data_IF_394741701522
#
_entry.id   IF_394741701522
#
_cell.length_a   1.000
_cell.length_b   1.000
_cell.length_c   1.000
_cell.angle_alpha   90.00
_cell.angle_beta   90.00
_cell.angle_gamma   90.00
#
_symmetry.space_group_name_H-M   'P 1'
#
loop_
_entity.id
_entity.type
_entity.pdbx_description
1 polymer ?
#
# COMPACT_ATOMS: atom_id res chain seq x y z
N UNK A 1 -18.34 19.23 -6.54
CA UNK A 1 -18.50 17.48 -7.05
C UNK A 1 -18.48 16.60 -5.37
N UNK A 2 -19.53 15.91 -5.57
CA UNK A 2 -19.81 15.06 -4.28
C UNK A 2 -18.93 14.20 -4.22
N UNK A 3 -18.37 13.72 -3.45
CA UNK A 3 -17.48 12.11 -3.09
C UNK A 3 -15.78 12.63 -3.01
N UNK A 4 -16.14 13.83 -3.73
CA UNK A 4 -14.03 14.60 -3.81
C UNK A 4 -13.40 14.86 -2.28
N UNK A 5 -12.48 13.92 -2.32
CA UNK A 5 -12.23 14.23 -0.64
C UNK A 5 -11.50 15.99 -0.64
N UNK A 6 -11.31 16.08 0.56
CA UNK A 6 -10.38 17.26 0.67
C UNK A 6 -9.19 17.39 1.46
N UNK A 7 -8.89 18.19 1.79
CA UNK A 7 -7.22 18.30 2.67
C UNK A 7 -7.85 17.74 4.21
N UNK A 8 -6.94 16.58 4.38
CA UNK A 8 -6.70 16.55 5.89
C UNK A 8 -7.58 15.26 5.69
N UNK A 9 -8.91 14.65 4.89
CA UNK A 9 -9.07 13.74 4.77
C UNK A 9 -8.71 12.35 4.70
N UNK A 10 -9.16 10.93 5.31
CA UNK A 10 -8.28 9.90 5.70
C UNK A 10 -9.07 8.89 5.21
N UNK A 11 -8.26 7.81 4.74
CA UNK A 11 -8.90 6.44 4.55
C UNK A 11 -8.01 5.58 5.32
N UNK A 12 -8.11 4.06 5.49
CA UNK A 12 -7.47 2.89 6.04
C UNK A 12 -7.92 1.98 5.29
N UNK A 13 -7.18 0.89 5.29
CA UNK A 13 -6.76 -0.57 5.22
C UNK A 13 -6.31 -1.44 5.74
N UNK A 14 -6.53 -2.59 6.25
CA UNK A 14 -6.11 -3.49 7.29
C UNK A 14 -5.71 -4.68 6.66
N UNK A 15 -4.96 -5.42 6.49
CA UNK A 15 -4.85 -6.79 6.21
C UNK A 15 -3.66 -7.79 6.94
N UNK A 16 -4.33 -9.04 7.63
CA UNK A 16 -2.76 -9.63 8.12
C UNK A 16 -2.26 -10.76 6.76
N UNK A 17 -1.45 -10.17 6.73
CA UNK A 17 -0.53 -10.99 5.69
C UNK A 17 -0.13 -12.68 6.14
N UNK A 18 -0.96 -12.93 5.26
CA UNK A 18 -0.43 -14.91 4.84
C UNK A 18 0.52 -15.33 4.14
N UNK A 19 0.49 -16.20 4.30
CA UNK A 19 1.38 -17.38 3.56
C UNK A 19 1.23 -17.39 2.33
N UNK A 20 -0.68 -18.09 1.74
CA UNK A 20 -0.62 -18.12 0.76
C UNK A 20 -0.51 -16.09 0.10
N UNK A 21 -0.97 -15.15 0.86
CA UNK A 21 -0.69 -13.86 -0.09
C UNK A 21 0.77 -13.66 -0.71
N UNK A 22 1.58 -13.71 0.19
CA UNK A 22 3.34 -13.78 -0.63
C UNK A 22 3.03 -14.93 -1.74
N UNK A 23 2.24 -16.41 -2.02
CA UNK A 23 2.48 -16.96 -2.79
C UNK A 23 1.56 -16.35 -4.03
N UNK A 24 0.80 -16.10 -3.89
CA UNK A 24 -0.23 -15.01 -4.55
C UNK A 24 0.69 -14.43 -5.50
N UNK A 25 1.11 -13.22 -4.52
CA UNK A 25 2.01 -12.39 -4.82
C UNK A 25 3.35 -12.45 -6.09
N UNK A 26 4.01 -13.66 -5.81
CA UNK A 26 4.79 -14.07 -6.33
C UNK A 26 4.28 -14.58 -7.79
N UNK A 27 2.99 -14.89 -7.34
CA UNK A 27 2.77 -15.76 -9.00
C UNK A 27 1.95 -14.87 -9.98
N UNK A 28 1.64 -13.66 -9.24
CA UNK A 28 0.66 -12.97 -10.16
C UNK A 28 2.00 -11.61 -10.74
N UNK A 29 3.55 -11.79 -9.84
CA UNK A 29 4.18 -10.42 -10.47
C UNK A 29 5.29 -11.28 -11.12
N UNK A 30 5.32 -12.70 -11.15
CA UNK A 30 6.77 -13.05 -11.21
C UNK A 30 8.02 -13.32 -10.34
N UNK A 31 7.81 -12.01 -9.29
CA UNK A 31 8.96 -12.34 -8.25
C UNK A 31 9.24 -13.71 -7.24
N UNK A 32 9.71 -14.67 -7.44
CA UNK A 32 10.04 -15.62 -6.35
C UNK A 32 11.43 -15.65 -5.91
N UNK A 33 11.85 -14.45 -5.27
CA UNK A 33 12.82 -14.13 -4.96
C UNK A 33 12.81 -15.58 -3.69
N UNK A 34 13.62 -15.81 -3.38
CA UNK A 34 13.58 -17.46 -2.75
C UNK A 34 13.66 -16.17 -1.07
N UNK A 35 13.98 -14.84 -0.80
CA UNK A 35 14.02 -14.76 0.56
C UNK A 35 12.48 -14.43 1.09
N UNK A 36 11.84 -14.22 -0.05
CA UNK A 36 10.28 -14.53 0.34
C UNK A 36 9.20 -15.62 0.64
N UNK A 37 9.86 -16.57 -0.04
CA UNK A 37 9.25 -18.02 0.05
C UNK A 37 9.53 -19.32 0.74
N UNK A 38 11.73 -19.30 1.15
CA UNK A 38 12.12 -20.23 1.16
C UNK A 38 13.06 -19.65 2.68
N UNK A 39 12.11 -20.84 3.42
CA UNK A 39 12.44 -21.08 4.79
C UNK A 39 14.52 -21.09 4.94
N UNK A 40 14.79 -22.19 4.27
CA UNK A 40 15.44 -22.98 4.56
C UNK A 40 17.08 -21.32 3.85
N UNK A 41 16.44 -20.87 2.43
CA UNK A 41 17.33 -19.67 2.41
C UNK A 41 17.22 -18.69 3.39
N UNK A 42 16.20 -18.02 3.73
CA UNK A 42 15.75 -16.99 4.71
C UNK A 42 16.63 -17.26 5.81
N UNK A 43 16.42 -18.55 6.67
CA UNK A 43 17.03 -18.98 7.02
C UNK A 43 18.91 -18.08 7.51
N UNK A 44 19.74 -18.07 6.28
CA UNK A 44 20.78 -17.65 5.94
C UNK A 44 20.82 -16.52 6.18
N UNK A 45 19.81 -15.66 6.06
CA UNK A 45 19.94 -14.02 5.68
C UNK A 45 19.77 -12.82 7.09
N UNK A 46 20.01 -12.25 7.07
CA UNK A 46 20.21 -11.34 8.49
C UNK A 46 18.45 -11.06 9.17
N UNK A 47 17.31 -11.54 7.84
CA UNK A 47 15.78 -11.86 8.68
C UNK A 47 15.81 -13.14 9.25
N UNK A 48 16.40 -14.15 9.43
CA UNK A 48 16.19 -15.49 9.30
C UNK A 48 14.49 -16.32 9.33
N UNK A 49 13.87 -15.59 8.87
CA UNK A 49 12.74 -16.28 7.94
C UNK A 49 12.33 -15.13 6.99
N UNK A 50 11.59 -16.38 5.74
CA UNK A 50 10.53 -15.44 5.04
C UNK A 50 10.44 -13.53 5.70
N UNK A 51 10.07 -13.30 4.55
CA UNK A 51 9.49 -11.54 4.80
C UNK A 51 8.97 -11.48 3.72
N UNK A 52 7.66 -10.71 3.74
CA UNK A 52 6.63 -10.58 2.71
C UNK A 52 7.46 -9.56 1.89
N UNK A 53 7.10 -9.56 0.71
CA UNK A 53 7.38 -8.40 -0.54
C UNK A 53 7.24 -7.12 -0.12
N UNK A 54 8.15 -6.23 0.05
CA UNK A 54 7.69 -4.88 0.02
C UNK A 54 6.67 -4.46 -0.77
N UNK A 55 6.46 -4.42 -1.72
CA UNK A 55 5.43 -4.50 -2.66
C UNK A 55 4.11 -4.52 -2.49
N UNK A 56 3.82 -5.89 -1.40
CA UNK A 56 2.72 -6.49 -1.43
C UNK A 56 1.89 -4.74 -0.53
N UNK A 57 2.69 -4.59 0.35
CA UNK A 57 2.07 -3.09 1.07
C UNK A 57 1.72 -1.97 0.05
N UNK A 58 3.01 -1.78 -0.82
CA UNK A 58 2.42 -0.65 -1.65
C UNK A 58 0.93 -1.21 -2.30
N UNK A 59 0.46 -2.30 -2.53
CA UNK A 59 -0.72 -2.93 -3.14
C UNK A 59 -1.56 -2.66 -2.03
N UNK A 60 -1.29 -2.53 -0.66
CA UNK A 60 -2.54 -2.45 0.29
C UNK A 60 -2.82 -0.65 0.40
N UNK A 61 -1.30 -0.01 0.36
CA UNK A 61 -1.50 1.95 -0.38
C UNK A 61 -2.42 1.50 -1.21
N UNK A 62 -2.55 1.15 -2.79
CA UNK A 62 -2.95 1.24 -4.16
C UNK A 62 -4.65 0.93 -3.85
N UNK A 63 -5.01 -0.35 -2.66
CA UNK A 63 -5.93 -0.72 -1.84
C UNK A 63 -7.12 0.24 -1.69
N UNK A 64 -6.46 1.43 -0.65
CA UNK A 64 -6.79 2.58 0.08
C UNK A 64 -7.17 3.34 -0.81
N UNK A 65 -6.50 3.66 -2.05
CA UNK A 65 -6.63 5.22 -2.89
C UNK A 65 -7.78 4.39 -3.86
N UNK A 66 -7.63 3.37 -4.57
CA UNK A 66 -8.29 2.82 -5.35
C UNK A 66 -10.20 2.22 -4.61
N UNK A 67 -10.33 2.20 -3.63
CA UNK A 67 -12.09 1.67 -2.90
C UNK A 67 -12.47 2.28 -1.64
N UNK A 68 -11.10 3.22 -1.30
CA UNK A 68 -11.25 3.54 0.41
C UNK A 68 -11.79 5.08 0.65
N UNK A 69 -10.79 5.86 -0.25
CA UNK A 69 -10.26 7.10 0.24
C UNK A 69 -11.86 7.92 -0.83
N UNK A 70 -12.16 7.67 -2.39
CA UNK A 70 -13.34 8.38 -2.92
C UNK A 70 -13.28 7.33 -3.38
N UNK A 71 -14.36 6.19 -3.14
CA UNK A 71 -15.01 5.49 -3.55
C UNK A 71 -16.10 5.55 -4.43
N UNK A 72 -16.57 6.88 -4.78
CA UNK A 72 -17.69 7.12 -5.84
C UNK A 72 -16.79 8.00 -6.91
N UNK A 73 -15.44 8.10 -7.16
CA UNK A 73 -14.74 8.65 -8.13
C UNK A 73 -13.87 7.51 -9.13
N UNK A 74 -13.38 7.64 -10.26
CA UNK A 74 -11.89 7.16 -10.78
C UNK A 74 -11.02 7.03 -10.37
N UNK A 75 -10.32 6.19 -9.41
CA UNK A 75 -8.87 7.35 -8.67
C UNK A 75 -7.75 6.65 -10.21
N UNK A 76 -6.53 7.42 -10.68
CA UNK A 76 -6.03 7.29 -11.58
C UNK A 76 -4.58 7.10 -10.86
N UNK A 77 -3.87 6.25 -10.88
CA UNK A 77 -2.14 6.06 -10.17
C UNK A 77 -2.09 7.26 -11.08
N UNK A 78 -0.80 8.34 -10.81
CA UNK A 78 -0.14 8.88 -11.43
C UNK A 78 1.60 8.67 -11.20
N UNK A 79 1.94 8.84 -9.52
CA UNK A 79 3.11 8.21 -9.27
C UNK A 79 2.55 7.99 -8.18
N UNK A 80 4.13 7.07 -7.40
CA UNK A 80 4.17 6.33 -5.98
C UNK A 80 5.23 6.43 -5.66
N UNK A 81 5.73 7.94 -4.83
CA UNK A 81 7.55 7.15 -4.01
C UNK A 81 7.27 6.21 -2.84
N UNK A 82 8.09 5.18 -2.12
CA UNK A 82 8.10 4.11 -1.37
C UNK A 82 9.63 4.29 -0.15
N UNK A 83 9.17 3.95 0.87
CA UNK A 83 10.69 3.84 1.38
C UNK A 83 10.01 2.86 2.54
N UNK A 84 11.06 1.49 2.09
CA UNK A 84 10.64 0.49 3.20
C UNK A 84 11.70 0.56 4.47
N UNK A 85 10.83 0.93 5.67
CA UNK A 85 11.84 0.60 6.38
C UNK A 85 11.87 -0.36 7.35
N UNK A 86 10.66 -1.29 7.56
CA UNK A 86 11.05 -2.37 8.43
C UNK A 86 10.17 -3.48 7.75
N UNK A 87 10.78 -5.00 7.75
CA UNK A 87 10.34 -6.60 7.05
C UNK A 87 8.97 -6.88 7.71
N UNK A 88 8.20 -6.71 6.64
CA UNK A 88 6.61 -7.42 7.14
C UNK A 88 6.96 -9.16 7.15
N UNK A 89 6.34 -9.90 8.35
CA UNK A 89 6.51 -11.14 8.46
C UNK A 89 5.11 -11.88 8.36
N UNK A 90 5.24 -12.99 7.94
CA UNK A 90 3.83 -13.77 7.98
C UNK A 90 3.59 -13.29 9.55
N UNK A 91 1.89 -13.19 9.24
CA UNK A 91 0.77 -13.40 10.37
C UNK A 91 1.00 -11.73 11.01
N UNK A 92 1.84 -10.82 10.77
CA UNK A 92 1.92 -9.14 10.42
C UNK A 92 0.57 -8.74 10.07
N UNK A 93 -0.15 -7.75 10.60
CA UNK A 93 -1.44 -7.23 10.50
C UNK A 93 -0.56 -5.75 9.83
N UNK A 94 -1.19 -5.55 8.79
CA UNK A 94 -0.46 -4.37 8.12
C UNK A 94 -2.05 -3.11 7.93
N UNK A 95 -1.89 -1.82 8.13
CA UNK A 95 -2.48 -0.96 8.35
C UNK A 95 -2.06 -0.13 7.43
N UNK A 96 -2.28 0.08 6.32
CA UNK A 96 -2.29 0.89 5.14
C UNK A 96 -2.69 2.39 5.09
N UNK A 97 -2.38 3.19 5.42
CA UNK A 97 -3.11 4.87 5.78
C UNK A 97 -2.87 5.67 4.47
N UNK A 98 -4.22 6.31 4.05
CA UNK A 98 -3.87 7.70 3.25
C UNK A 98 -5.08 8.65 4.16
N UNK A 99 -3.80 9.80 3.65
CA UNK A 99 -4.36 11.10 4.32
C UNK A 99 -3.76 12.31 2.88
N UNK A 100 -4.76 13.11 2.45
CA UNK A 100 -5.01 13.95 1.58
C UNK A 100 -4.09 15.47 1.81
N UNK A 101 -2.73 15.68 1.56
CA UNK A 101 -2.14 16.44 2.05
C UNK A 101 -2.35 18.29 0.98
N UNK A 102 -2.54 17.61 -0.44
CA UNK A 102 -2.60 18.77 -1.39
C UNK A 102 -3.69 18.35 -2.16
N UNK A 103 -4.20 19.46 -3.25
CA UNK A 103 -5.50 19.61 -4.18
C UNK A 103 -5.14 20.32 -5.32
N UNK A 104 -4.67 20.00 -6.47
CA UNK A 104 -4.93 20.97 -7.30
C UNK A 104 -6.32 20.56 -8.42
N UNK A 105 -6.92 21.98 -8.05
CA UNK A 105 -8.01 21.17 -8.06
C UNK A 105 -8.62 21.18 -9.88
N UNK A 106 -8.31 22.22 -10.56
CA UNK A 106 -8.29 22.24 -11.59
C UNK A 106 -7.24 20.95 -13.00
N UNK A 107 -6.82 20.38 -12.42
CA UNK A 107 -5.57 18.99 -12.78
C UNK A 107 -6.58 17.76 -12.13
N UNK A 108 -7.41 18.33 -11.17
CA UNK A 108 -8.18 17.12 -10.61
C UNK A 108 -6.81 16.37 -10.10
N UNK A 109 -5.90 16.69 -9.80
CA UNK A 109 -4.61 15.78 -8.96
C UNK A 109 -4.77 16.10 -7.54
N UNK A 110 -4.17 15.30 -6.94
CA UNK A 110 -3.96 15.03 -5.66
C UNK A 110 -2.87 14.51 -5.14
N UNK A 111 -2.71 15.05 -3.63
CA UNK A 111 -0.72 14.79 -3.40
C UNK A 111 -1.78 13.71 -1.53
N UNK A 112 -1.37 12.82 -1.56
CA UNK A 112 -1.48 12.33 -0.62
C UNK A 112 -0.54 11.02 -0.58
N UNK A 113 0.50 11.32 1.33
CA UNK A 113 0.42 10.59 2.30
C UNK A 113 0.16 9.35 2.55
N UNK A 114 1.44 8.05 2.34
CA UNK A 114 0.41 6.69 1.93
C UNK A 114 1.97 5.98 3.00
N UNK A 115 1.20 5.80 4.16
CA UNK A 115 1.97 4.92 5.22
C UNK A 115 1.35 3.33 5.44
N UNK A 116 2.05 2.45 5.84
CA UNK A 116 1.68 1.21 6.13
C UNK A 116 2.67 1.14 7.87
N UNK A 117 1.67 0.40 8.54
CA UNK A 117 2.44 0.09 9.86
C UNK A 117 2.27 -1.15 10.19
N UNK A 118 3.02 -1.90 10.86
CA UNK A 118 2.42 -2.88 11.78
C UNK A 118 1.53 -2.71 12.89
N UNK A 119 1.22 -4.20 13.46
CA UNK A 119 0.11 -4.16 14.91
C UNK A 119 1.12 -3.63 15.48
N UNK A 120 2.29 -3.45 15.98
CA UNK A 120 2.90 -2.49 16.94
C UNK A 120 2.87 -1.15 16.90
N UNK A 121 1.62 -0.47 15.68
CA UNK A 121 2.33 0.58 15.48
C UNK A 121 3.61 1.57 14.97
N UNK A 122 4.39 0.67 14.82
CA UNK A 122 5.69 0.97 13.79
C UNK A 122 5.10 1.06 12.01
N UNK A 123 6.01 2.28 11.64
CA UNK A 123 6.42 2.44 10.35
C UNK A 123 6.94 1.09 9.19
N UNK A 124 6.64 0.19 8.43
CA UNK A 124 6.92 -0.27 7.47
C UNK A 124 7.01 0.18 6.42
N UNK A 125 6.42 0.90 5.71
CA UNK A 125 6.48 1.42 4.41
C UNK A 125 5.79 2.83 4.53
N UNK A 126 6.52 3.96 4.26
CA UNK A 126 6.12 5.47 3.86
C UNK A 126 6.39 5.90 2.69
N UNK A 127 5.33 6.89 2.15
CA UNK A 127 5.38 7.22 0.59
C UNK A 127 4.71 8.23 0.64
N UNK A 128 4.25 8.58 -0.49
CA UNK A 128 3.58 10.09 -0.65
C UNK A 128 3.17 9.32 -2.62
N UNK A 129 1.94 9.70 -2.78
CA UNK A 129 1.29 9.12 -4.13
C UNK A 129 0.57 10.37 -4.59
N UNK A 130 0.19 10.35 -5.51
CA UNK A 130 0.06 11.29 -6.59
C UNK A 130 -1.27 10.92 -7.54
N UNK A 131 -2.48 11.02 -7.26
CA UNK A 131 -3.62 10.43 -8.09
C UNK A 131 -4.42 11.69 -8.96
N UNK A 132 -5.28 11.20 -10.03
CA UNK A 132 -6.00 12.01 -10.23
C UNK A 132 -7.35 10.94 -10.40
N UNK A 133 -8.09 12.44 -9.78
CA UNK A 133 -9.78 11.68 -9.29
C UNK A 133 -10.63 11.94 -10.07
N UNK A 134 -11.51 11.35 -10.79
CA UNK A 134 -12.00 11.88 -11.84
C UNK A 134 -13.89 11.23 -11.64
N UNK A 135 -14.86 11.97 -11.93
CA UNK A 135 -15.87 11.31 -11.08
C UNK A 135 -16.24 10.66 -12.41
N UNK A 136 -17.32 9.80 -12.29
CA UNK A 136 -17.99 8.63 -13.00
C UNK A 136 -19.31 9.12 -13.04
N UNK A 137 -19.50 8.84 -14.89
CA UNK A 137 -20.71 9.28 -15.03
C UNK A 137 -21.97 8.52 -14.52
N UNK A 138 -22.93 9.07 -14.48
CA UNK A 138 -23.86 7.69 -13.49
C UNK A 138 -24.20 7.03 -14.65
#
# INVERSE_FOLDING_TARGET
MDGLPRVGDRAEFEKTVTADDIADFARVTGDTNPLHRDPAYAAKTRFKEPIAHGMLSAGYISAVLGTKLAPSCCAVYVSQSLRFIRPVKVGDTIRAVAEVKGIEPEKRLYTIETDCFNQNGEPVVKGEAVVLLDPVEP
#
